data_IF_047930661644
#
_entry.id   IF_047930661644
#
_cell.length_a   1.000
_cell.length_b   1.000
_cell.length_c   1.000
_cell.angle_alpha   90.00
_cell.angle_beta   90.00
_cell.angle_gamma   90.00
#
_symmetry.space_group_name_H-M   'P 1'
#
loop_
_entity.id
_entity.type
_entity.pdbx_description
1 polymer ?
#
# COMPACT_ATOMS: atom_id res chain seq x y z
N UNK A 1 23.26 -8.44 -3.56
CA UNK A 1 22.14 -8.80 -2.94
C UNK A 1 21.55 -9.69 -1.65
N UNK A 2 22.51 -10.30 -1.12
CA UNK A 2 21.87 -11.04 0.11
C UNK A 2 21.90 -9.93 1.47
N UNK A 3 22.74 -8.85 1.55
CA UNK A 3 22.70 -7.42 2.40
C UNK A 3 21.11 -6.91 2.27
N UNK A 4 20.53 -7.15 1.81
CA UNK A 4 19.10 -6.01 1.27
C UNK A 4 18.23 -6.78 1.87
N UNK A 5 17.88 -8.21 2.10
CA UNK A 5 16.82 -9.03 2.17
C UNK A 5 17.43 -8.88 4.17
N UNK A 6 18.29 -9.53 4.79
CA UNK A 6 19.15 -9.46 5.99
C UNK A 6 18.41 -8.32 6.70
N UNK A 7 18.34 -7.06 5.94
CA UNK A 7 17.83 -6.03 7.12
C UNK A 7 16.26 -5.50 7.26
N UNK A 8 15.99 -6.12 6.36
CA UNK A 8 14.33 -6.22 5.93
C UNK A 8 13.93 -7.56 7.51
N UNK A 9 14.66 -7.90 7.80
CA UNK A 9 14.16 -8.95 9.03
C UNK A 9 14.46 -8.20 10.14
N UNK A 10 15.63 -7.70 10.42
CA UNK A 10 16.22 -7.07 11.21
C UNK A 10 15.33 -5.74 12.36
N UNK A 11 14.76 -5.01 10.82
CA UNK A 11 13.56 -4.32 10.77
C UNK A 11 11.61 -4.90 11.18
N UNK A 12 11.97 -5.98 11.11
CA UNK A 12 10.63 -6.58 11.10
C UNK A 12 9.37 -5.55 10.48
N UNK A 13 9.90 -5.40 8.90
CA UNK A 13 9.17 -4.77 7.78
C UNK A 13 8.72 -5.80 6.93
N UNK A 14 7.31 -5.64 6.57
CA UNK A 14 7.02 -6.48 5.81
C UNK A 14 6.75 -6.39 4.53
N UNK A 15 7.48 -6.59 3.31
CA UNK A 15 7.17 -6.76 2.37
C UNK A 15 6.31 -7.88 1.45
N UNK A 16 5.33 -6.38 0.90
CA UNK A 16 4.58 -7.28 -0.05
C UNK A 16 4.38 -6.98 -1.61
N UNK A 17 3.73 -7.99 -2.24
CA UNK A 17 3.77 -8.28 -3.57
C UNK A 17 5.10 -8.05 -4.53
N UNK A 18 6.12 -8.67 -3.92
CA UNK A 18 7.86 -8.64 -3.79
C UNK A 18 7.85 -7.17 -4.34
N UNK A 19 7.42 -6.36 -3.82
CA UNK A 19 7.86 -4.69 -4.62
C UNK A 19 7.86 -3.92 -3.05
N UNK A 20 7.10 -3.80 -2.46
CA UNK A 20 6.56 -2.88 -1.81
C UNK A 20 6.72 -2.68 0.02
N UNK A 21 7.66 -2.17 0.47
CA UNK A 21 7.81 -2.51 1.78
C UNK A 21 7.11 -1.86 2.62
N UNK A 22 6.61 -1.97 3.58
CA UNK A 22 5.80 -1.41 4.64
C UNK A 22 6.45 -0.97 5.44
N UNK A 23 6.70 0.52 6.10
CA UNK A 23 7.57 1.17 6.82
C UNK A 23 6.84 1.37 7.86
N UNK A 24 5.52 2.19 7.55
CA UNK A 24 5.17 2.91 8.92
C UNK A 24 3.49 2.84 8.58
N UNK A 25 2.78 2.27 9.60
CA UNK A 25 1.29 2.60 9.70
C UNK A 25 0.97 4.55 10.20
N UNK A 26 -0.19 5.02 8.99
CA UNK A 26 -0.18 6.11 9.07
C UNK A 26 -1.65 6.36 9.47
N UNK A 27 -2.38 5.28 9.32
CA UNK A 27 -4.14 5.87 9.65
C UNK A 27 -4.60 4.12 9.53
N UNK A 28 -5.62 4.16 9.95
CA UNK A 28 -6.72 2.92 10.44
C UNK A 28 -7.98 3.83 10.28
N UNK A 29 -8.73 3.08 9.57
CA UNK A 29 -10.41 3.33 9.94
C UNK A 29 -11.01 1.72 9.81
N UNK A 30 -12.62 2.14 9.48
CA UNK A 30 -13.34 0.91 9.51
C UNK A 30 -13.29 -0.28 8.17
N UNK A 31 -12.46 0.23 7.40
CA UNK A 31 -12.18 -0.32 6.12
C UNK A 31 -10.88 -1.17 6.20
N UNK A 32 -9.62 -1.15 7.19
CA UNK A 32 -8.39 -1.21 6.93
C UNK A 32 -7.43 -0.21 7.69
N UNK A 33 -6.24 -0.31 7.02
CA UNK A 33 -5.32 0.20 7.50
C UNK A 33 -4.37 0.68 6.87
N UNK A 34 -3.56 2.16 6.24
CA UNK A 34 -2.61 2.87 5.42
C UNK A 34 -1.55 3.45 5.90
N UNK A 35 -0.56 2.86 5.17
CA UNK A 35 0.77 2.37 5.38
C UNK A 35 1.54 3.63 4.33
N UNK A 36 2.79 4.60 5.31
CA UNK A 36 3.69 5.06 4.19
C UNK A 36 4.51 3.41 4.00
N UNK A 37 4.91 3.24 2.41
CA UNK A 37 5.74 2.33 2.07
C UNK A 37 6.87 2.66 1.23
N UNK A 38 7.73 1.71 1.16
CA UNK A 38 8.84 2.24 -0.59
C UNK A 38 8.63 1.14 -1.39
N UNK A 39 7.98 1.74 -2.25
CA UNK A 39 8.56 0.77 -4.17
C UNK A 39 10.03 0.78 -4.03
N UNK A 40 10.45 -0.66 -3.49
CA UNK A 40 11.81 -1.13 -3.68
C UNK A 40 11.92 -1.30 -5.70
N UNK A 41 11.57 -1.04 -6.06
CA UNK A 41 11.97 -1.03 -7.74
C UNK A 41 12.17 0.37 -8.21
N UNK A 42 11.83 1.32 -7.76
CA UNK A 42 11.45 2.73 -8.16
C UNK A 42 12.38 3.52 -6.88
N UNK A 43 12.82 3.30 -5.71
CA UNK A 43 12.61 3.66 -4.76
C UNK A 43 12.18 5.14 -4.55
N UNK A 44 10.88 4.73 -4.63
CA UNK A 44 9.78 6.04 -3.82
C UNK A 44 9.03 5.87 -3.06
N UNK A 45 8.43 6.69 -2.17
CA UNK A 45 7.59 6.75 -1.32
C UNK A 45 6.34 6.58 -2.01
N UNK A 46 5.02 5.75 -1.05
CA UNK A 46 3.77 5.71 -1.79
C UNK A 46 3.26 5.21 -0.21
N UNK A 47 1.84 5.71 -0.57
CA UNK A 47 0.59 5.13 0.33
C UNK A 47 0.48 3.91 -0.02
N UNK A 48 -0.26 2.67 1.14
CA UNK A 48 -0.65 1.68 0.68
C UNK A 48 -2.17 1.62 1.66
N UNK A 49 -3.03 1.33 1.03
CA UNK A 49 -4.14 0.69 1.85
C UNK A 49 -4.04 -0.93 1.54
N UNK A 50 -4.66 -1.18 3.25
CA UNK A 50 -4.41 -2.68 3.00
C UNK A 50 -5.90 -2.65 3.63
N UNK A 51 -6.38 -4.20 3.62
CA UNK A 51 -7.67 -4.55 4.11
C UNK A 51 -7.83 -6.04 4.34
N UNK A 52 -8.25 -6.19 5.18
CA UNK A 52 -8.38 -7.92 5.50
C UNK A 52 -9.15 -8.54 4.66
N UNK A 53 -8.32 -9.48 3.99
CA UNK A 53 -8.83 -10.61 3.12
C UNK A 53 -10.14 -11.25 3.45
N UNK A 54 -10.81 -11.60 4.96
CA UNK A 54 -11.41 -12.44 5.39
C UNK A 54 -13.00 -11.50 5.86
N UNK A 55 -13.04 -10.17 5.10
CA UNK A 55 -13.69 -9.38 5.32
C UNK A 55 -15.25 -9.61 4.80
N UNK A 56 -16.04 -10.35 4.99
CA UNK A 56 -17.70 -10.29 4.87
C UNK A 56 -18.08 -8.98 3.38
N UNK A 57 -17.35 -7.96 3.41
CA UNK A 57 -17.34 -7.16 2.57
C UNK A 57 -16.42 -6.49 1.80
N UNK A 58 -15.42 -6.80 0.80
CA UNK A 58 -14.11 -6.32 1.22
C UNK A 58 -14.31 -4.96 -0.01
N UNK A 59 -14.04 -3.65 0.49
CA UNK A 59 -14.03 -2.17 0.38
C UNK A 59 -13.20 -1.52 -0.85
N UNK A 60 -12.17 -2.35 -0.81
CA UNK A 60 -10.96 -2.06 -1.41
C UNK A 60 -10.88 -2.17 -3.09
N UNK A 61 -11.72 -3.24 -3.67
CA UNK A 61 -11.97 -3.06 -5.48
C UNK A 61 -12.67 -2.28 -5.53
N UNK A 62 -14.13 -1.51 -4.86
CA UNK A 62 -14.77 -0.63 -5.43
C UNK A 62 -14.31 0.63 -5.14
N UNK A 63 -13.25 0.54 -4.08
CA UNK A 63 -12.54 2.07 -3.96
C UNK A 63 -12.07 2.25 -5.33
N UNK A 64 -11.24 1.04 -5.72
CA UNK A 64 -10.06 1.38 -6.39
C UNK A 64 -11.29 1.64 -8.14
N UNK A 65 -11.91 1.23 -8.65
CA UNK A 65 -12.74 1.39 -9.59
C UNK A 65 -13.48 2.48 -9.72
N UNK A 66 -13.78 3.45 -8.16
CA UNK A 66 -14.00 4.79 -8.43
C UNK A 66 -12.82 5.88 -8.40
N UNK A 67 -12.02 5.51 -8.12
CA UNK A 67 -10.32 6.78 -8.43
C UNK A 67 -10.33 5.93 -9.92
N UNK A 68 -10.37 4.95 -10.50
CA UNK A 68 -10.46 4.65 -11.49
C UNK A 68 -10.74 5.28 -12.85
N UNK A 69 -12.34 5.79 -12.18
CA UNK A 69 -13.40 7.02 -13.15
C UNK A 69 -12.89 8.12 -12.77
N UNK A 70 -12.58 8.08 -11.40
CA UNK A 70 -12.67 9.90 -11.36
C UNK A 70 -10.86 10.36 -11.75
N UNK A 71 -9.82 9.58 -12.39
CA UNK A 71 -8.79 9.67 -12.67
C UNK A 71 -8.52 11.14 -13.83
N UNK A 72 -7.73 12.01 -12.99
CA UNK A 72 -7.84 13.38 -13.98
C UNK A 72 -8.35 14.32 -13.42
N UNK A 73 -9.77 14.01 -12.67
CA UNK A 73 -10.29 14.85 -11.68
C UNK A 73 -9.25 15.95 -10.77
N UNK A 74 -9.81 17.22 -10.65
CA UNK A 74 -8.86 18.15 -9.75
C UNK A 74 -9.19 17.24 -8.24
N UNK A 75 -8.01 17.69 -7.41
CA UNK A 75 -7.83 16.77 -6.14
C UNK A 75 -7.87 15.83 -6.06
N UNK A 76 -8.14 14.74 -7.45
CA UNK A 76 -8.02 13.01 -7.33
C UNK A 76 -7.06 12.78 -7.16
N UNK A 77 -6.70 12.15 -6.04
CA UNK A 77 -5.53 11.23 -5.44
C UNK A 77 -4.76 10.59 -7.26
N UNK A 78 -3.77 10.06 -7.81
CA UNK A 78 -2.83 9.55 -8.51
C UNK A 78 -3.10 7.71 -7.68
N UNK A 79 -3.98 7.08 -7.87
CA UNK A 79 -4.07 5.99 -8.07
C UNK A 79 -2.88 4.82 -8.60
N UNK A 80 -2.53 4.63 -7.76
CA UNK A 80 -1.08 3.37 -8.53
C UNK A 80 -2.52 1.72 -8.41
N UNK A 81 -1.69 1.16 -9.53
CA UNK A 81 -2.13 0.00 -9.87
C UNK A 81 -3.43 -0.92 -9.17
#
# INVERSE_FOLDING_TARGET
>A
MKQQFDLVEECNLKLIAKRYLLVQKIGSGSFGEIYIAIDVRKAKEVAIKVEKAELRHPQLPHEARLYKRLKGGPAVPKMKW
#
